data_IF_119396459075
#
_entry.id   IF_119396459075
#
_cell.length_a   1.000
_cell.length_b   1.000
_cell.length_c   1.000
_cell.angle_alpha   90.00
_cell.angle_beta   90.00
_cell.angle_gamma   90.00
#
_symmetry.space_group_name_H-M   'P 1'
#
loop_
_entity.id
_entity.type
_entity.pdbx_description
1 polymer ?
#
# COMPACT_ATOMS: atom_id res chain seq x y z
N UNK A 1 -71.60 11.06 -23.92
CA UNK A 1 -70.76 11.02 -22.77
C UNK A 1 -69.53 9.86 -23.21
N UNK A 2 -68.25 10.36 -23.32
CA UNK A 2 -67.29 9.78 -23.36
C UNK A 2 -66.33 8.46 -22.29
N UNK A 3 -66.12 7.37 -22.68
CA UNK A 3 -65.41 6.69 -22.13
C UNK A 3 -64.07 6.60 -22.56
N UNK A 4 -63.21 7.71 -21.75
CA UNK A 4 -61.54 7.65 -21.91
C UNK A 4 -61.19 6.30 -21.13
N UNK A 5 -60.31 5.42 -21.76
CA UNK A 5 -60.00 3.93 -21.11
C UNK A 5 -58.74 4.79 -21.03
N UNK A 6 -57.60 4.78 -19.80
CA UNK A 6 -56.27 5.28 -19.82
C UNK A 6 -55.34 4.25 -20.52
N UNK A 7 -55.15 4.67 -21.14
CA UNK A 7 -54.34 4.15 -22.72
C UNK A 7 -52.47 4.49 -21.75
N UNK A 8 -52.36 3.42 -20.48
CA UNK A 8 -51.11 3.79 -20.32
C UNK A 8 -50.18 2.33 -19.48
N UNK A 9 -50.91 1.20 -20.34
CA UNK A 9 -50.67 -0.02 -20.32
C UNK A 9 -49.26 0.10 -21.08
N UNK A 10 -47.69 0.47 -20.93
CA UNK A 10 -46.64 0.72 -22.19
C UNK A 10 -46.78 -0.72 -22.21
N UNK A 11 -46.79 -1.44 -23.30
CA UNK A 11 -46.54 -1.94 -23.77
C UNK A 11 -44.95 -2.61 -23.24
N UNK A 12 -45.10 -4.05 -23.25
CA UNK A 12 -43.51 -4.39 -22.75
C UNK A 12 -42.82 -4.12 -23.89
N UNK A 13 -42.03 -3.77 -24.05
CA UNK A 13 -41.05 -3.39 -25.01
C UNK A 13 -40.71 -4.76 -25.92
N UNK A 14 -40.87 -4.99 -26.93
CA UNK A 14 -40.43 -6.31 -27.87
C UNK A 14 -39.46 -6.77 -27.74
N UNK A 15 -39.50 -8.27 -27.57
CA UNK A 15 -38.51 -9.03 -26.91
C UNK A 15 -36.73 -8.82 -27.27
N UNK A 16 -36.85 -8.93 -28.42
CA UNK A 16 -35.99 -8.53 -29.51
C UNK A 16 -35.22 -7.01 -28.96
N UNK A 17 -35.54 -6.20 -28.31
CA UNK A 17 -35.35 -4.77 -27.70
C UNK A 17 -34.36 -4.49 -26.94
N UNK A 18 -34.62 -5.73 -26.15
CA UNK A 18 -33.42 -6.43 -24.65
C UNK A 18 -32.84 -7.01 -24.51
N UNK A 19 -31.64 -6.59 -23.89
CA UNK A 19 -30.84 -8.27 -23.60
C UNK A 19 -31.11 -9.03 -23.33
N UNK A 20 -31.19 -9.78 -24.26
CA UNK A 20 -31.35 -11.49 -23.93
C UNK A 20 -30.26 -11.71 -22.74
N UNK A 21 -31.03 -12.66 -21.76
CA UNK A 21 -29.80 -13.40 -20.63
C UNK A 21 -29.53 -14.84 -21.35
N UNK A 22 -28.51 -15.05 -20.61
CA UNK A 22 -27.56 -16.37 -21.62
C UNK A 22 -28.31 -17.28 -21.89
N UNK A 23 -29.27 -17.58 -20.63
CA UNK A 23 -30.26 -18.81 -20.30
C UNK A 23 -31.42 -18.23 -21.91
N UNK A 24 -32.15 -17.14 -21.98
CA UNK A 24 -32.64 -17.53 -22.94
C UNK A 24 -32.28 -17.03 -24.61
N UNK A 25 -31.18 -16.95 -24.93
CA UNK A 25 -30.10 -17.48 -26.24
C UNK A 25 -29.77 -18.55 -26.04
N UNK A 26 -29.71 -19.49 -25.35
CA UNK A 26 -29.62 -21.07 -24.74
C UNK A 26 -30.73 -21.59 -25.63
N UNK A 27 -32.16 -21.31 -24.85
CA UNK A 27 -33.00 -21.88 -25.75
C UNK A 27 -33.17 -21.43 -26.71
N UNK A 28 -33.06 -19.81 -27.43
CA UNK A 28 -33.55 -19.38 -28.71
C UNK A 28 -32.52 -20.31 -29.47
N UNK A 29 -31.22 -20.97 -29.16
CA UNK A 29 -30.38 -21.74 -30.25
C UNK A 29 -31.20 -22.78 -30.97
N UNK A 30 -32.13 -23.55 -30.33
CA UNK A 30 -32.48 -24.66 -30.81
C UNK A 30 -33.64 -24.49 -32.63
N UNK A 31 -34.37 -23.07 -32.34
CA UNK A 31 -34.81 -23.05 -33.40
C UNK A 31 -34.62 -21.08 -33.14
N UNK A 32 -33.21 -20.90 -34.40
CA UNK A 32 -32.74 -19.26 -34.04
C UNK A 32 -33.58 -18.98 -35.40
N UNK A 33 -34.27 -17.39 -34.76
CA UNK A 33 -34.56 -16.79 -35.28
C UNK A 33 -34.68 -14.93 -35.49
N UNK A 34 -35.06 -13.98 -35.92
CA UNK A 34 -34.34 -12.89 -35.99
C UNK A 34 -34.31 -12.05 -35.34
N UNK A 35 -35.19 -12.25 -33.66
CA UNK A 35 -35.54 -11.58 -32.93
C UNK A 35 -33.86 -12.44 -31.52
N UNK A 36 -33.97 -13.51 -31.93
CA UNK A 36 -32.64 -14.26 -31.31
C UNK A 36 -31.02 -13.92 -31.78
N UNK A 37 -31.53 -13.33 -33.24
CA UNK A 37 -30.21 -12.13 -33.65
C UNK A 37 -30.16 -10.73 -32.98
N UNK A 38 -31.10 -10.25 -32.91
CA UNK A 38 -31.28 -8.74 -32.26
C UNK A 38 -30.88 -8.81 -30.90
N UNK A 39 -31.39 -9.83 -29.82
CA UNK A 39 -31.12 -10.27 -28.75
C UNK A 39 -29.53 -10.43 -28.09
N UNK A 40 -29.55 -11.24 -29.22
CA UNK A 40 -27.72 -11.78 -29.36
C UNK A 40 -26.96 -10.56 -28.99
N UNK A 41 -26.94 -9.27 -29.65
CA UNK A 41 -26.53 -8.09 -30.00
C UNK A 41 -26.89 -7.27 -29.00
N UNK A 42 -27.70 -6.93 -28.38
CA UNK A 42 -27.86 -6.41 -27.24
C UNK A 42 -27.24 -7.06 -26.09
N UNK A 43 -26.81 -8.68 -25.69
CA UNK A 43 -26.41 -8.98 -24.78
C UNK A 43 -24.88 -8.65 -25.11
N UNK A 44 -24.35 -9.35 -26.30
CA UNK A 44 -22.98 -8.82 -26.32
C UNK A 44 -22.40 -7.28 -26.00
N UNK A 45 -22.89 -6.41 -26.96
CA UNK A 45 -22.82 -5.05 -26.35
C UNK A 45 -23.04 -4.85 -24.60
N UNK A 46 -23.91 -5.43 -23.96
CA UNK A 46 -24.30 -5.03 -22.34
C UNK A 46 -22.58 -6.07 -21.82
N UNK A 47 -22.19 -6.96 -22.68
CA UNK A 47 -21.44 -7.77 -22.06
C UNK A 47 -19.64 -7.18 -22.40
N UNK A 48 -19.75 -7.07 -23.79
CA UNK A 48 -18.63 -5.70 -23.91
C UNK A 48 -18.36 -4.42 -23.14
N UNK A 49 -18.79 -4.46 -22.92
CA UNK A 49 -19.91 -2.79 -21.63
C UNK A 49 -19.09 -3.16 -20.59
N UNK A 50 -19.27 -4.10 -19.84
CA UNK A 50 -19.19 -4.59 -18.68
C UNK A 50 -17.63 -5.00 -18.47
N UNK A 51 -17.36 -5.56 -19.51
CA UNK A 51 -15.97 -6.04 -19.22
C UNK A 51 -15.21 -5.11 -19.58
N UNK A 52 -14.91 -4.05 -20.55
CA UNK A 52 -14.57 -2.68 -20.78
C UNK A 52 -14.57 -1.79 -19.41
N UNK A 53 -15.94 -1.56 -18.75
CA UNK A 53 -15.88 -0.99 -17.61
C UNK A 53 -14.92 -1.88 -16.35
N UNK A 54 -15.23 -2.98 -16.04
CA UNK A 54 -14.70 -4.12 -15.00
C UNK A 54 -13.06 -3.88 -15.29
N UNK A 55 -12.89 -3.97 -16.52
CA UNK A 55 -11.25 -3.90 -16.69
C UNK A 55 -10.39 -2.30 -16.25
N UNK A 56 -11.39 -1.23 -16.78
CA UNK A 56 -11.30 -0.26 -16.49
C UNK A 56 -11.08 0.30 -15.01
N UNK A 57 -12.12 -0.54 -14.57
CA UNK A 57 -11.76 -0.28 -12.83
C UNK A 57 -10.71 -0.65 -12.24
N UNK A 58 -10.12 -2.20 -12.53
CA UNK A 58 -9.11 -3.26 -12.43
C UNK A 58 -7.80 -2.41 -12.53
N UNK A 59 -7.43 -2.01 -14.05
CA UNK A 59 -6.42 -0.83 -13.93
C UNK A 59 -6.72 0.31 -13.38
N UNK A 60 -7.44 1.12 -12.31
CA UNK A 60 -7.06 2.25 -11.68
C UNK A 60 -7.20 1.65 -10.33
N UNK A 61 -7.31 0.25 -9.96
CA UNK A 61 -6.93 -0.10 -8.88
C UNK A 61 -5.18 -0.59 -9.06
N UNK A 62 -5.07 -1.07 -9.73
CA UNK A 62 -3.39 -1.66 -10.18
C UNK A 62 -2.80 -0.25 -10.28
N UNK A 63 -3.02 1.20 -10.62
CA UNK A 63 -2.70 2.09 -10.70
C UNK A 63 -2.41 2.51 -9.38
N UNK A 64 -3.54 2.24 -8.52
CA UNK A 64 -3.52 2.92 -7.24
C UNK A 64 -2.30 2.32 -6.09
N UNK A 65 -2.16 1.28 -6.48
CA UNK A 65 -1.19 -0.07 -6.19
C UNK A 65 -0.24 0.50 -6.13
N UNK A 66 0.19 0.64 -7.32
CA UNK A 66 1.95 0.82 -7.78
C UNK A 66 1.98 2.60 -6.95
N UNK A 67 0.86 3.68 -6.96
CA UNK A 67 1.28 5.05 -6.45
C UNK A 67 1.54 3.94 -4.74
N UNK A 68 1.03 3.73 -3.76
CA UNK A 68 0.86 3.14 -2.81
C UNK A 68 2.27 2.41 -3.03
N UNK A 69 2.56 1.69 -3.45
CA UNK A 69 4.28 0.74 -3.12
C UNK A 69 5.10 2.14 -3.66
N UNK A 70 5.17 2.94 -4.68
CA UNK A 70 6.34 3.96 -4.90
C UNK A 70 6.14 4.70 -3.36
N UNK A 71 4.68 5.13 -2.50
CA UNK A 71 5.01 5.90 -1.02
C UNK A 71 5.81 4.91 0.09
N UNK A 72 5.59 4.03 -0.12
CA UNK A 72 6.01 2.51 0.75
C UNK A 72 7.50 2.68 0.50
N UNK A 73 7.84 2.74 -0.58
CA UNK A 73 9.39 2.76 -0.55
C UNK A 73 9.89 3.94 -0.25
N UNK A 74 9.89 5.18 -0.66
CA UNK A 74 9.71 6.06 -0.14
C UNK A 74 10.24 6.27 1.09
N UNK A 75 8.69 6.09 2.05
CA UNK A 75 9.09 5.86 3.29
C UNK A 75 10.40 4.98 3.94
N UNK A 76 10.37 3.75 3.13
CA UNK A 76 11.56 2.51 3.79
C UNK A 76 12.71 3.59 3.61
N UNK A 77 13.22 4.10 2.18
CA UNK A 77 14.55 5.19 2.14
C UNK A 77 14.47 5.96 3.02
N UNK A 78 13.12 6.82 3.60
CA UNK A 78 13.52 7.73 4.90
C UNK A 78 13.86 7.18 6.22
N UNK A 79 12.96 6.00 6.80
CA UNK A 79 13.24 5.24 7.92
C UNK A 79 14.87 4.26 7.67
N UNK A 80 15.37 3.96 6.45
CA UNK A 80 16.63 3.58 6.42
C UNK A 80 17.53 4.67 6.87
N UNK A 81 17.10 5.94 6.27
CA UNK A 81 18.16 6.75 6.65
C UNK A 81 18.16 7.40 8.09
N UNK A 82 16.71 6.83 8.31
CA UNK A 82 17.12 7.76 9.92
C UNK A 82 17.72 6.19 10.78
N UNK A 83 17.56 4.91 10.23
CA UNK A 83 18.48 4.19 11.14
C UNK A 83 19.69 4.21 10.98
N UNK A 84 20.79 4.51 9.89
CA UNK A 84 22.07 4.46 9.43
C UNK A 84 22.10 5.80 10.52
N UNK A 85 21.10 7.11 10.64
CA UNK A 85 21.72 8.36 11.35
C UNK A 85 21.69 8.08 12.85
N UNK A 86 20.80 7.36 13.19
CA UNK A 86 20.60 6.40 14.81
C UNK A 86 22.13 5.32 14.70
N UNK A 87 22.29 4.67 14.36
CA UNK A 87 23.49 4.05 13.86
C UNK A 87 24.85 4.48 14.19
N UNK A 88 24.96 5.18 13.17
CA UNK A 88 26.18 6.53 13.07
C UNK A 88 26.34 7.20 14.74
N UNK A 89 25.21 7.61 15.38
CA UNK A 89 25.23 8.46 16.43
C UNK A 89 25.34 7.78 17.64
N UNK A 90 24.82 6.55 17.75
CA UNK A 90 24.98 5.24 18.66
C UNK A 90 26.57 5.14 18.46
N UNK A 91 27.19 4.26 17.13
CA UNK A 91 28.78 4.35 17.52
C UNK A 91 29.71 4.98 17.68
N UNK A 92 29.35 6.57 17.35
CA UNK A 92 30.34 7.67 17.94
C UNK A 92 29.82 8.06 19.35
N UNK A 93 28.92 7.92 20.16
CA UNK A 93 28.78 8.02 21.60
C UNK A 93 29.30 7.27 22.05
N UNK A 94 29.15 5.53 21.70
CA UNK A 94 30.38 4.40 21.87
C UNK A 94 32.08 4.72 22.17
N UNK A 95 32.31 5.43 21.55
CA UNK A 95 33.18 5.62 20.90
C UNK A 95 33.81 6.64 22.44
N UNK A 96 32.92 7.31 21.96
CA UNK A 96 33.79 8.80 23.15
C UNK A 96 33.72 8.34 24.59
N UNK A 97 32.33 7.51 24.75
CA UNK A 97 32.09 7.29 26.53
C UNK A 97 33.48 6.54 26.77
N UNK A 98 32.90 5.26 25.83
CA UNK A 98 34.70 4.66 26.03
C UNK A 98 36.16 5.39 26.08
N UNK A 99 36.41 6.40 25.42
CA UNK A 99 37.55 7.22 25.57
C UNK A 99 37.43 7.97 26.78
N UNK A 100 36.09 8.55 27.16
CA UNK A 100 36.39 9.16 28.51
C UNK A 100 36.40 8.13 29.70
N UNK A 101 35.75 6.75 29.62
CA UNK A 101 36.36 5.89 30.61
C UNK A 101 37.64 5.58 30.30
N UNK A 102 38.24 5.16 30.06
CA UNK A 102 39.65 5.34 29.93
C UNK A 102 40.58 6.60 30.47
N UNK A 103 40.29 7.69 29.76
CA UNK A 103 40.52 8.57 30.68
C UNK A 103 40.70 9.16 32.15
N UNK A 104 39.22 8.37 32.73
CA UNK A 104 38.80 8.56 33.79
C UNK A 104 39.84 7.76 34.56
N UNK A 105 40.13 6.26 34.46
CA UNK A 105 40.65 5.28 35.09
C UNK A 105 42.05 5.65 34.85
N UNK A 106 43.19 6.41 33.69
CA UNK A 106 43.94 6.93 33.69
C UNK A 106 44.26 7.93 34.67
N UNK A 107 43.45 8.97 35.23
CA UNK A 107 43.79 10.16 35.81
C UNK A 107 43.61 9.48 37.32
N UNK A 108 42.43 8.67 37.37
CA UNK A 108 42.49 8.06 39.08
C UNK A 108 43.54 7.18 39.19
N UNK A 109 44.39 6.42 38.41
CA UNK A 109 45.32 5.93 38.76
C UNK A 109 46.98 6.78 38.76
N UNK A 110 46.56 7.87 38.19
CA UNK A 110 47.94 8.56 38.55
C UNK A 110 47.60 9.44 39.53
N UNK A 111 46.32 9.83 40.16
CA UNK A 111 46.42 10.70 41.58
C UNK A 111 46.73 9.80 42.37
N UNK A 112 46.18 8.50 42.27
CA UNK A 112 46.24 7.42 43.01
C UNK A 112 48.13 6.70 43.68
N UNK A 113 48.74 7.09 42.48
CA UNK A 113 50.29 6.83 42.24
C UNK A 113 50.97 7.98 43.01
N UNK A 114 50.63 9.58 42.72
CA UNK A 114 50.92 10.91 43.33
C UNK A 114 50.78 11.02 44.49
N UNK A 115 49.66 9.89 45.22
CA UNK A 115 49.39 9.75 46.97
C UNK A 115 50.46 9.45 47.31
N UNK A 116 50.49 7.85 46.65
CA UNK A 116 51.65 6.80 47.22
C UNK A 116 53.02 7.50 47.35
N UNK A 117 53.50 7.97 45.69
CA UNK A 117 54.63 8.70 46.23
C UNK A 117 54.99 10.15 47.14
N UNK A 118 54.13 10.91 47.27
CA UNK A 118 53.71 11.50 48.33
C UNK A 118 53.94 11.12 50.00
N UNK A 119 53.39 10.45 49.94
CA UNK A 119 53.50 9.56 51.17
C UNK A 119 54.66 8.79 51.24
N UNK A 120 55.02 8.42 50.41
CA UNK A 120 57.01 7.47 50.97
C UNK A 120 57.70 8.82 51.04
N UNK A 121 58.02 9.99 50.04
CA UNK A 121 58.71 11.25 50.33
C UNK A 121 58.28 11.73 51.83
N UNK A 122 57.16 11.74 52.25
CA UNK A 122 56.90 12.54 53.94
C UNK A 122 57.73 11.41 54.71
N UNK A 123 57.97 10.29 54.33
CA UNK A 123 58.12 9.28 55.22
C UNK A 123 59.85 8.98 55.54
N UNK A 124 60.41 9.76 54.90
CA UNK A 124 61.83 9.99 54.31
C UNK A 124 62.29 11.55 55.03
N UNK A 125 61.00 12.35 55.61
CA UNK A 125 61.25 13.80 55.99
C UNK A 125 61.17 13.76 57.82
N UNK A 126 61.24 12.41 58.00
CA UNK A 126 61.04 12.12 59.65
C UNK A 126 61.74 11.25 60.30
#
# INVERSE_FOLDING_TARGET
PMNGAPRDAAEPAPVWERPWSLEEIRKGSQSWSLASDAGLLHFLQEFSQQTISRTHEIKKQVDGLISETKAADCRLHNVFNDFLMLSNTQFIENVSMFLYSIKLVLQTLVLSLAVVWRSDLTFWQV
#
